data_IF_479918971327
#
_entry.id   IF_479918971327
#
_cell.length_a   1.000
_cell.length_b   1.000
_cell.length_c   1.000
_cell.angle_alpha   90.00
_cell.angle_beta   90.00
_cell.angle_gamma   90.00
#
_symmetry.space_group_name_H-M   'P 1'
#
loop_
_entity.id
_entity.type
_entity.pdbx_description
1 polymer ?
#
# COMPACT_ATOMS: atom_id res chain seq x y z
N UNK A 1 35.40 -0.70 -9.54
CA UNK A 1 34.61 -1.34 -8.75
C UNK A 1 33.27 -0.67 -8.09
N UNK A 2 32.03 -0.89 -8.25
CA UNK A 2 31.26 0.07 -7.95
C UNK A 2 29.87 -0.36 -6.54
N UNK A 3 30.04 0.28 -5.93
CA UNK A 3 29.63 -0.03 -4.34
C UNK A 3 28.28 0.81 -3.72
N UNK A 4 27.69 -0.03 -4.94
CA UNK A 4 26.18 0.34 -4.74
C UNK A 4 25.24 -0.84 -3.82
N UNK A 5 25.77 -0.33 -2.33
CA UNK A 5 25.02 -0.34 -1.29
C UNK A 5 23.65 -0.36 -1.67
N UNK A 6 23.09 -1.24 -2.97
CA UNK A 6 21.55 -1.09 -2.94
C UNK A 6 20.61 -2.06 -2.02
N UNK A 7 20.11 -1.18 -1.06
CA UNK A 7 19.34 -1.71 -0.32
C UNK A 7 18.10 -2.24 -0.59
N UNK A 8 17.44 -3.29 0.22
CA UNK A 8 16.30 -3.75 -0.86
C UNK A 8 15.23 -2.28 -0.72
N UNK A 9 14.67 -2.79 -1.91
CA UNK A 9 13.23 -2.40 -2.71
C UNK A 9 12.13 -2.72 -1.97
N UNK A 10 11.42 -2.06 -1.03
CA UNK A 10 9.99 -2.88 -0.65
C UNK A 10 9.01 -1.29 -1.21
N UNK A 11 7.59 -2.31 -1.65
CA UNK A 11 6.54 -1.48 -1.93
C UNK A 11 5.89 -1.97 -0.95
N UNK A 12 5.17 -0.95 -0.13
CA UNK A 12 4.32 -0.91 0.75
C UNK A 12 3.00 -0.44 0.05
N UNK A 13 1.77 -1.01 0.00
CA UNK A 13 0.92 -0.60 -0.47
C UNK A 13 -0.51 -1.20 1.28
N UNK A 14 -0.46 0.10 2.10
CA UNK A 14 -2.02 -0.04 2.63
C UNK A 14 -3.19 0.07 2.21
N UNK A 15 -4.34 -0.54 3.08
CA UNK A 15 -5.34 0.38 2.83
C UNK A 15 -5.61 1.57 2.84
N UNK A 16 -6.52 2.49 2.50
CA UNK A 16 -6.78 3.98 2.40
C UNK A 16 -7.59 4.43 3.54
N UNK A 17 -7.49 3.91 4.82
CA UNK A 17 -7.91 4.74 6.02
C UNK A 17 -6.85 4.44 7.21
N UNK A 18 -7.16 6.25 8.03
CA UNK A 18 -5.87 6.07 8.53
C UNK A 18 -5.54 4.76 9.75
N UNK A 19 -6.17 4.16 10.11
CA UNK A 19 -6.27 2.56 11.20
C UNK A 19 -5.20 1.90 10.17
N UNK A 20 -5.10 2.20 9.26
CA UNK A 20 -4.00 1.21 8.26
C UNK A 20 -2.80 1.97 7.77
N UNK A 21 -2.96 2.91 7.31
CA UNK A 21 -2.02 4.23 6.46
C UNK A 21 -0.91 4.20 8.13
N UNK A 22 -1.41 4.31 8.95
CA UNK A 22 -0.54 5.01 10.04
C UNK A 22 0.48 4.01 10.54
N UNK A 23 -0.08 2.84 10.85
CA UNK A 23 0.90 1.59 11.25
C UNK A 23 1.90 1.60 10.15
N UNK A 24 1.32 0.99 8.69
CA UNK A 24 2.27 1.48 7.53
C UNK A 24 3.52 2.45 7.45
N UNK A 25 2.81 3.72 8.10
CA UNK A 25 4.13 4.37 7.87
C UNK A 25 4.78 4.62 8.30
N UNK A 26 4.66 4.46 9.99
CA UNK A 26 5.48 3.94 11.30
C UNK A 26 6.63 2.96 10.90
N UNK A 27 6.13 1.87 10.23
CA UNK A 27 6.89 0.53 9.61
C UNK A 27 7.61 1.02 8.23
N UNK A 28 7.43 1.61 7.76
CA UNK A 28 8.27 2.45 6.47
C UNK A 28 9.23 3.38 7.40
N UNK A 29 9.38 4.05 8.43
CA UNK A 29 10.16 4.79 8.99
C UNK A 29 10.74 3.84 9.13
N UNK A 30 10.55 3.11 10.18
CA UNK A 30 11.38 2.09 10.96
C UNK A 30 12.70 1.27 10.29
N UNK A 31 11.65 1.15 8.62
CA UNK A 31 12.66 0.08 7.52
C UNK A 31 13.66 0.96 6.89
N UNK A 32 13.15 2.07 6.77
CA UNK A 32 14.01 3.42 6.64
C UNK A 32 15.08 3.56 6.93
N UNK A 33 15.57 3.73 8.09
CA UNK A 33 16.86 3.97 8.79
C UNK A 33 17.26 2.78 8.64
N UNK A 34 17.14 1.45 8.11
CA UNK A 34 18.02 0.25 7.81
C UNK A 34 18.51 0.19 6.19
N UNK A 35 19.07 -0.70 5.97
CA UNK A 35 18.97 -0.94 4.44
C UNK A 35 17.91 -1.42 3.58
N UNK A 36 16.73 -0.68 3.64
CA UNK A 36 15.36 -0.68 3.23
C UNK A 36 15.62 0.70 2.01
N UNK A 37 14.96 0.29 0.80
CA UNK A 37 14.11 1.72 -0.05
C UNK A 37 12.92 1.70 -0.11
N UNK A 38 11.95 2.39 0.25
CA UNK A 38 10.42 2.40 0.68
C UNK A 38 9.52 2.76 -0.18
N UNK A 39 8.73 2.18 -1.66
CA UNK A 39 8.36 2.53 -2.14
C UNK A 39 6.53 2.83 -1.35
N UNK A 40 6.14 3.74 -0.56
CA UNK A 40 4.73 4.07 -0.03
C UNK A 40 3.88 4.03 -1.00
N UNK A 41 3.19 3.06 -1.40
CA UNK A 41 2.28 3.42 -2.59
C UNK A 41 0.53 3.46 -2.30
N UNK A 42 -0.16 4.67 -2.37
CA UNK A 42 -1.56 5.06 -2.18
C UNK A 42 -2.20 5.90 -3.05
N UNK A 43 -3.07 5.88 -3.06
CA UNK A 43 -4.10 7.03 -3.82
C UNK A 43 -3.20 8.72 -3.07
N UNK A 44 -4.12 9.38 -4.23
CA UNK A 44 -3.18 11.05 -3.86
C UNK A 44 -3.69 11.91 -3.15
N UNK A 45 -4.99 11.53 -2.54
CA UNK A 45 -5.70 12.18 -1.41
C UNK A 45 -4.84 11.42 -0.33
N UNK A 46 -4.87 10.20 -0.32
CA UNK A 46 -4.02 9.60 0.92
C UNK A 46 -2.68 10.14 1.07
N UNK A 47 -1.59 9.92 0.04
CA UNK A 47 -0.52 10.61 0.40
C UNK A 47 0.03 11.67 0.53
N UNK A 48 -1.02 12.80 0.08
CA UNK A 48 -1.11 14.48 0.53
C UNK A 48 -0.81 14.75 1.96
N UNK A 49 -1.55 14.07 3.32
CA UNK A 49 -1.23 14.09 4.52
C UNK A 49 -0.28 14.09 4.77
N UNK A 50 0.70 12.53 4.05
CA UNK A 50 1.88 11.97 4.58
C UNK A 50 3.41 13.04 4.08
N UNK A 51 2.92 13.27 3.33
CA UNK A 51 4.50 14.45 2.22
C UNK A 51 5.41 14.78 3.47
N UNK A 52 4.29 16.00 4.48
CA UNK A 52 5.37 15.97 5.32
C UNK A 52 5.98 15.80 6.39
N UNK A 53 5.28 14.36 6.61
CA UNK A 53 5.80 13.65 8.09
C UNK A 53 7.19 12.76 7.25
N UNK A 54 7.01 12.72 6.35
CA UNK A 54 8.64 12.10 6.40
C UNK A 54 9.62 12.77 5.50
N UNK A 55 9.72 13.98 5.09
CA UNK A 55 10.64 15.02 4.95
C UNK A 55 12.03 14.94 5.21
N UNK A 56 12.15 14.19 6.54
CA UNK A 56 13.61 13.41 7.25
C UNK A 56 14.05 12.02 6.92
N UNK A 57 13.17 11.35 6.14
CA UNK A 57 13.44 10.19 5.28
C UNK A 57 14.12 10.07 4.09
N UNK A 58 15.12 10.25 3.82
CA UNK A 58 15.52 10.17 2.50
C UNK A 58 14.93 8.63 1.58
N UNK A 59 15.21 7.69 2.53
CA UNK A 59 14.73 5.90 1.67
C UNK A 59 13.42 5.94 1.74
N UNK A 60 12.00 7.06 1.69
CA UNK A 60 10.75 6.72 1.54
C UNK A 60 10.20 7.00 0.05
N UNK A 61 10.07 6.65 -0.91
CA UNK A 61 9.09 7.58 -2.09
C UNK A 61 7.84 7.17 -2.34
N UNK A 62 6.93 8.19 -1.96
CA UNK A 62 5.90 8.28 -2.19
C UNK A 62 5.35 7.97 -3.70
N UNK A 63 4.75 7.08 -3.84
CA UNK A 63 4.36 6.30 -5.43
C UNK A 63 2.69 6.58 -5.52
N UNK A 64 1.72 7.45 -6.29
CA UNK A 64 1.07 7.37 -6.55
C UNK A 64 0.50 6.23 -7.14
N UNK A 65 -0.70 5.59 -6.75
CA UNK A 65 -1.43 4.76 -7.24
C UNK A 65 -3.23 5.34 -7.85
N UNK A 66 -3.06 5.56 -8.98
CA UNK A 66 -3.98 6.44 -9.69
C UNK A 66 -5.27 5.55 -9.81
N UNK A 67 -6.43 5.67 -9.29
CA UNK A 67 -7.35 5.18 -9.51
C UNK A 67 -8.51 6.15 -10.84
N UNK A 68 -9.32 5.37 -11.37
CA UNK A 68 -10.31 6.75 -12.01
C UNK A 68 -10.83 7.08 -11.36
N UNK A 69 -11.09 8.60 -11.77
CA UNK A 69 -12.13 9.58 -11.55
C UNK A 69 -13.36 9.16 -12.41
N UNK A 70 -15.00 9.61 -11.38
CA UNK A 70 -16.06 9.48 -12.00
C UNK A 70 -16.69 10.46 -11.64
N UNK A 71 -17.78 10.57 -11.99
CA UNK A 71 -18.64 11.66 -11.28
C UNK A 71 -19.46 11.10 -10.06
N UNK A 72 -19.69 10.00 -10.17
CA UNK A 72 -19.88 8.89 -9.25
C UNK A 72 -19.20 9.07 -7.91
N UNK A 73 -18.06 8.48 -8.58
CA UNK A 73 -16.99 8.12 -7.80
C UNK A 73 -15.26 9.28 -8.12
N UNK A 74 -15.66 10.34 -7.39
CA UNK A 74 -14.82 11.68 -7.32
C UNK A 74 -13.19 11.28 -6.40
N UNK A 75 -12.33 11.97 -6.67
CA UNK A 75 -11.39 11.75 -5.84
C UNK A 75 -11.64 11.63 -4.30
N UNK A 76 -12.17 12.88 -4.00
CA UNK A 76 -12.26 12.91 -2.71
C UNK A 76 -13.18 11.38 -2.21
N UNK A 77 -12.98 9.95 -2.60
CA UNK A 77 -13.96 9.20 -2.01
C UNK A 77 -13.08 8.26 -2.79
N UNK A 78 -11.67 8.47 -3.15
CA UNK A 78 -10.35 7.44 -3.07
C UNK A 78 -9.74 6.78 -1.74
N UNK A 79 -10.64 7.43 -0.96
CA UNK A 79 -9.86 7.21 0.71
C UNK A 79 -11.29 6.68 1.53
N UNK A 80 -11.06 5.55 2.94
CA UNK A 80 -12.32 5.45 3.37
C UNK A 80 -12.56 6.67 4.54
N UNK A 81 -11.54 7.47 4.33
CA UNK A 81 -11.97 8.40 5.38
C UNK A 81 -13.06 9.64 5.12
N UNK A 82 -14.07 9.30 5.89
CA UNK A 82 -15.49 10.14 5.37
C UNK A 82 -16.54 9.35 4.51
N UNK A 83 -15.94 8.09 3.90
CA UNK A 83 -16.47 7.42 2.97
C UNK A 83 -17.90 6.50 3.62
N UNK A 84 -18.98 6.96 3.13
CA UNK A 84 -20.29 6.31 3.41
C UNK A 84 -20.09 4.54 3.63
N UNK A 85 -20.54 3.93 4.46
CA UNK A 85 -20.18 2.68 4.92
C UNK A 85 -20.45 1.88 3.59
N UNK A 86 -21.45 1.64 2.86
CA UNK A 86 -22.48 1.16 1.47
C UNK A 86 -21.08 1.43 0.43
N UNK A 87 -20.28 2.31 0.62
CA UNK A 87 -19.53 2.74 -1.03
C UNK A 87 -17.78 1.83 -0.63
N UNK A 88 -18.23 1.60 0.19
CA UNK A 88 -16.72 0.17 0.73
C UNK A 88 -16.48 -0.37 0.02
N UNK A 89 -18.12 -1.44 -0.54
CA UNK A 89 -17.38 -2.32 -1.77
C UNK A 89 -17.32 -1.77 -2.87
N UNK A 90 -17.27 -0.64 -3.15
CA UNK A 90 -17.49 0.12 -4.46
C UNK A 90 -15.79 0.55 -4.77
N UNK A 91 -15.41 0.89 -3.37
CA UNK A 91 -13.84 1.57 -3.29
C UNK A 91 -12.89 0.45 -3.17
N UNK A 92 -13.55 -1.00 -2.58
CA UNK A 92 -12.65 -2.34 -3.06
C UNK A 92 -12.58 -2.60 -4.62
N UNK A 93 -13.73 -2.58 -5.21
CA UNK A 93 -13.87 -2.81 -6.78
C UNK A 93 -13.16 -1.99 -7.28
N UNK A 94 -12.72 -0.47 -6.85
CA UNK A 94 -12.07 0.38 -7.64
C UNK A 94 -10.63 0.14 -7.52
N UNK A 95 -10.16 -0.21 -6.93
CA UNK A 95 -8.78 -0.49 -6.29
C UNK A 95 -8.58 -2.26 -7.07
N UNK A 96 -9.03 -3.22 -7.03
CA UNK A 96 -9.05 -4.58 -8.13
C UNK A 96 -9.29 -3.80 -9.73
N UNK A 97 -9.98 -3.03 -10.06
CA UNK A 97 -10.04 -2.81 -11.21
C UNK A 97 -8.59 -1.91 -11.53
N UNK A 98 -8.02 -1.30 -10.78
CA UNK A 98 -6.72 -0.56 -11.40
C UNK A 98 -5.83 -1.55 -10.62
N UNK A 99 -5.68 -2.47 -10.70
CA UNK A 99 -4.58 -3.81 -11.02
C UNK A 99 -4.13 -3.90 -11.85
N UNK A 100 -4.20 -3.52 -12.89
CA UNK A 100 -2.81 -3.15 -14.10
C UNK A 100 -2.50 -1.69 -13.73
N UNK A 101 -2.38 -0.76 -13.10
CA UNK A 101 -1.83 0.23 -12.84
C UNK A 101 -0.63 -0.49 -11.85
N UNK A 102 -1.18 -1.37 -10.83
CA UNK A 102 -0.53 -1.62 -9.85
C UNK A 102 0.93 -2.19 -10.43
N UNK A 103 0.48 -3.53 -11.39
CA UNK A 103 1.71 -4.27 -11.63
C UNK A 103 2.39 -3.31 -12.96
N UNK A 104 2.25 -2.46 -13.91
CA UNK A 104 2.90 -1.40 -14.09
C UNK A 104 4.20 -0.77 -13.04
N UNK A 105 3.22 -0.18 -11.96
CA UNK A 105 4.23 0.54 -11.14
C UNK A 105 5.22 -0.43 -10.29
N UNK A 106 4.86 -2.20 -10.04
CA UNK A 106 5.27 -2.83 -9.16
C UNK A 106 6.97 -3.27 -11.14
N UNK A 107 6.28 -3.10 -11.99
CA UNK A 107 7.39 -3.37 -13.16
C UNK A 107 8.09 -2.30 -13.24
N UNK A 108 7.97 -1.47 -12.93
CA UNK A 108 8.97 -0.06 -13.13
C UNK A 108 9.55 -0.01 -12.31
N UNK A 109 9.38 -0.23 -10.39
CA UNK A 109 10.19 0.20 -9.40
C UNK A 109 11.15 -1.28 -9.36
N UNK A 110 10.74 -2.15 -9.77
CA UNK A 110 11.36 -4.15 -9.65
C UNK A 110 11.44 -4.00 -8.61
N UNK A 111 10.68 -3.88 -6.98
CA UNK A 111 10.59 -4.40 -6.02
C UNK A 111 11.10 -5.83 -5.58
N UNK A 112 11.77 -5.62 -4.53
CA UNK A 112 12.39 -7.22 -3.82
C UNK A 112 10.80 -7.89 -3.27
N UNK A 113 10.43 -6.95 -2.43
CA UNK A 113 8.77 -7.30 -1.65
C UNK A 113 8.11 -6.36 -1.70
N UNK A 114 7.02 -6.65 -1.45
CA UNK A 114 5.79 -6.28 -1.13
C UNK A 114 4.57 -6.63 -0.02
N UNK A 115 5.10 -5.37 0.61
CA UNK A 115 4.23 -5.37 1.66
C UNK A 115 2.98 -5.04 1.77
N UNK A 116 1.75 -5.35 2.02
CA UNK A 116 0.09 -5.57 1.60
C UNK A 116 -0.96 -5.37 3.09
N UNK A 117 -2.01 -5.21 2.63
CA UNK A 117 -2.79 -4.86 3.76
C UNK A 117 -4.08 -5.74 2.98
N UNK A 118 -4.51 -6.72 4.58
CA UNK A 118 -5.95 -7.35 4.13
C UNK A 118 -6.95 -6.94 3.77
N UNK A 119 -7.43 -6.01 3.22
CA UNK A 119 -8.26 -5.46 2.08
C UNK A 119 -8.04 -5.59 1.08
N UNK A 120 -6.88 -5.79 0.55
CA UNK A 120 -6.61 -5.97 -0.80
C UNK A 120 -6.04 -7.67 -0.88
N UNK A 121 -7.40 -8.70 -1.47
CA UNK A 121 -6.38 -10.06 -1.30
C UNK A 121 -6.49 -10.53 -3.06
N UNK A 122 -6.48 -9.64 -4.06
CA UNK A 122 -5.73 -9.54 -5.29
C UNK A 122 -4.35 -9.26 -5.00
N UNK A 123 -3.61 -8.87 -4.09
CA UNK A 123 -2.46 -7.99 -4.23
C UNK A 123 -1.73 -9.29 -4.48
N UNK A 124 -1.56 -10.28 -3.73
CA UNK A 124 -0.70 -11.32 -3.49
C UNK A 124 -0.73 -12.16 -4.97
N UNK A 125 -1.96 -12.38 -5.63
CA UNK A 125 -1.64 -13.21 -6.70
C UNK A 125 -1.31 -12.58 -7.89
N UNK A 126 -1.09 -11.08 -7.66
CA UNK A 126 -0.57 -10.29 -8.89
C UNK A 126 0.89 -10.36 -8.76
N UNK A 127 1.41 -10.14 -7.53
CA UNK A 127 2.73 -10.30 -6.93
C UNK A 127 3.50 -11.53 -7.46
N UNK A 128 2.70 -12.60 -7.00
CA UNK A 128 3.14 -14.23 -7.97
C UNK A 128 3.51 -14.44 -9.09
N UNK A 129 2.20 -13.44 -10.17
CA UNK A 129 2.76 -13.54 -11.17
C UNK A 129 4.00 -12.51 -11.61
N UNK A 130 4.22 -11.92 -11.30
CA UNK A 130 5.40 -10.73 -11.27
C UNK A 130 6.94 -11.78 -10.57
N UNK A 131 6.91 -12.71 -9.91
CA UNK A 131 7.49 -13.69 -9.39
C UNK A 131 7.94 -12.52 -7.95
N UNK A 132 7.30 -11.93 -7.70
CA UNK A 132 7.85 -10.81 -6.19
C UNK A 132 7.21 -11.55 -4.93
N UNK A 133 7.81 -12.13 -4.09
CA UNK A 133 7.69 -11.95 -2.78
C UNK A 133 6.56 -11.08 -2.07
N UNK A 134 5.26 -11.31 -1.55
CA UNK A 134 4.26 -10.54 -0.96
C UNK A 134 3.93 -10.80 0.69
N UNK A 135 4.62 -10.03 1.43
CA UNK A 135 4.20 -10.43 3.11
C UNK A 135 2.99 -9.09 3.39
N UNK A 136 2.08 -10.11 3.70
CA UNK A 136 1.08 -9.61 4.58
C UNK A 136 1.29 -8.89 6.09
N UNK A 137 1.05 -7.36 6.05
CA UNK A 137 0.91 -6.48 7.39
C UNK A 137 -0.26 -6.48 8.06
N UNK A 138 -1.02 -7.19 9.19
CA UNK A 138 -2.21 -6.64 9.60
C UNK A 138 -1.87 -5.73 11.00
N UNK A 139 -2.75 -4.79 11.13
CA UNK A 139 -2.71 -3.19 11.62
C UNK A 139 -3.48 -3.74 12.99
N UNK A 140 -3.72 -5.19 12.98
CA UNK A 140 -5.06 -5.50 14.35
C UNK A 140 -4.01 -6.36 15.27
N UNK A 141 -4.15 -6.83 16.30
CA UNK A 141 -3.80 -7.54 17.36
C UNK A 141 -4.37 -9.35 16.69
N UNK A 142 -3.03 -9.87 17.12
CA UNK A 142 -3.44 -12.04 16.74
C UNK A 142 -4.81 -12.43 16.82
N UNK A 143 -5.47 -12.02 18.33
CA UNK A 143 -6.95 -12.11 18.42
C UNK A 143 -7.95 -12.34 18.27
N UNK A 144 -7.83 -10.95 17.26
CA UNK A 144 -8.88 -10.33 16.36
C UNK A 144 -8.83 -11.25 14.97
N UNK A 145 -7.32 -11.16 14.40
CA UNK A 145 -6.85 -11.80 13.37
C UNK A 145 -7.34 -13.83 13.19
N UNK A 146 -7.38 -13.87 14.48
CA UNK A 146 -7.60 -15.75 15.21
C UNK A 146 -9.10 -15.49 14.78
N UNK A 147 -9.91 -14.29 15.11
CA UNK A 147 -11.07 -14.71 15.18
C UNK A 147 -11.71 -14.73 13.82
N UNK A 148 -11.18 -13.88 13.10
CA UNK A 148 -11.67 -13.31 11.62
C UNK A 148 -11.74 -15.08 10.31
N UNK A 149 -9.74 -15.16 10.86
CA UNK A 149 -9.08 -16.25 9.61
C UNK A 149 -9.39 -17.57 10.17
N UNK A 150 -9.36 -18.16 11.32
CA UNK A 150 -9.78 -19.60 11.91
C UNK A 150 -10.89 -19.88 12.01
N UNK A 151 -12.24 -18.91 12.12
CA UNK A 151 -13.74 -18.70 12.21
C UNK A 151 -14.59 -19.12 10.66
N UNK A 152 -13.85 -19.18 9.66
CA UNK A 152 -14.40 -19.26 8.32
C UNK A 152 -13.74 -20.64 7.72
#
# INVERSE_FOLDING_TARGET
MNTNSNGLRVVMFPWVGYGHVSPFLELAKKLSTKSFHIYFCSTPITLKPIKNKISNYKSIELVEYPLESTPEFPPHLHTSNGLPPHLMPTLKKYFENASPNFSQIIKTLSPHLIIYDILMPWVPKLASSHQIPAVHFHTFGATSLAYFTCWT
#
